data_IF_065463233074
#
_entry.id   IF_065463233074
#
_cell.length_a   1.000
_cell.length_b   1.000
_cell.length_c   1.000
_cell.angle_alpha   90.00
_cell.angle_beta   90.00
_cell.angle_gamma   90.00
#
_symmetry.space_group_name_H-M   'P 1'
#
loop_
_entity.id
_entity.type
_entity.pdbx_description
1 polymer ?
#
# COMPACT_ATOMS: atom_id res chain seq x y z
N UNK A 1 -12.76 -2.61 25.02
CA UNK A 1 -12.42 -1.30 24.85
C UNK A 1 -11.37 -0.68 23.60
N UNK A 2 -11.36 -1.12 22.43
CA UNK A 2 -10.16 -1.00 21.74
C UNK A 2 -10.95 -0.21 20.30
N UNK A 3 -10.59 1.38 21.07
CA UNK A 3 -10.97 2.14 19.55
C UNK A 3 -9.28 2.48 19.05
N UNK A 4 -9.31 2.09 17.65
CA UNK A 4 -8.40 2.93 16.77
C UNK A 4 -9.47 2.93 15.41
N UNK A 5 -9.88 4.26 15.52
CA UNK A 5 -10.70 4.42 14.15
C UNK A 5 -9.85 4.46 12.79
N UNK A 6 -8.67 4.27 13.17
CA UNK A 6 -7.75 4.47 12.17
C UNK A 6 -6.35 3.15 12.26
N UNK A 7 -6.23 2.31 11.38
CA UNK A 7 -4.61 1.09 11.90
C UNK A 7 -3.76 2.16 11.15
N UNK A 8 -2.94 2.48 11.10
CA UNK A 8 -1.48 2.97 10.58
C UNK A 8 -0.34 1.61 10.43
N UNK A 9 -0.77 1.63 9.17
CA UNK A 9 0.24 -0.29 8.54
C UNK A 9 1.43 0.12 8.09
N UNK A 10 2.66 -0.16 8.63
CA UNK A 10 3.70 -0.81 8.13
C UNK A 10 3.70 -1.09 6.21
N UNK A 11 4.23 -0.10 5.40
CA UNK A 11 4.13 -0.82 4.39
C UNK A 11 4.95 -2.72 4.35
N UNK A 12 5.66 -2.94 5.32
CA UNK A 12 6.53 -4.37 5.71
C UNK A 12 5.42 -5.05 5.63
N UNK A 13 4.04 -4.92 6.28
CA UNK A 13 3.49 -5.70 6.64
C UNK A 13 2.23 -6.06 6.01
N UNK A 14 1.99 -5.27 4.67
CA UNK A 14 1.09 -5.75 3.46
C UNK A 14 1.87 -6.25 2.80
N UNK A 15 0.81 -7.29 2.43
CA UNK A 15 1.21 -8.32 1.37
C UNK A 15 0.59 -8.21 -0.28
N UNK A 16 2.35 -8.15 -1.13
CA UNK A 16 2.19 -7.55 -2.35
C UNK A 16 1.60 -8.95 -3.19
N UNK A 17 0.34 -8.81 -3.89
CA UNK A 17 -0.47 -9.23 -4.20
C UNK A 17 -1.03 -9.17 -5.77
N UNK A 18 -0.38 -9.36 -6.92
CA UNK A 18 -0.98 -8.94 -8.28
C UNK A 18 -0.43 -7.66 -8.77
N UNK A 19 0.41 -6.68 -8.50
CA UNK A 19 0.46 -5.40 -8.35
C UNK A 19 -0.13 -4.69 -7.57
N UNK A 20 -0.94 -4.94 -6.64
CA UNK A 20 -1.63 -4.48 -5.15
C UNK A 20 -1.18 -4.43 -3.35
N UNK A 21 -1.22 -3.99 -3.12
CA UNK A 21 -0.86 -4.40 -1.29
C UNK A 21 -2.09 -4.27 -1.03
N UNK A 22 -2.39 -5.21 -0.18
CA UNK A 22 -3.03 -6.14 0.23
C UNK A 22 -3.36 -6.02 1.99
N UNK A 23 -4.27 -6.07 2.68
CA UNK A 23 -4.07 -6.32 4.15
C UNK A 23 -5.42 -7.04 4.57
N UNK A 24 -5.11 -7.89 5.65
CA UNK A 24 -6.33 -8.32 6.25
C UNK A 24 -6.79 -6.99 7.55
N UNK A 25 -8.51 -7.00 6.88
CA UNK A 25 -9.50 -6.01 7.57
C UNK A 25 -10.24 -6.90 8.98
N UNK A 26 -10.17 -6.28 9.96
CA UNK A 26 -10.72 -7.26 11.21
C UNK A 26 -12.02 -7.22 10.74
N UNK A 27 -12.77 -6.57 9.47
CA UNK A 27 -13.98 -6.71 9.21
C UNK A 27 -14.35 -8.52 8.39
N UNK A 28 -13.13 -8.70 8.18
CA UNK A 28 -13.70 -9.96 7.11
C UNK A 28 -12.74 -9.54 6.10
N UNK A 29 -12.63 -8.37 5.04
CA UNK A 29 -12.08 -8.73 3.82
C UNK A 29 -10.74 -8.53 3.81
N UNK A 30 -10.65 -7.50 2.62
CA UNK A 30 -9.22 -7.07 1.98
C UNK A 30 -9.02 -6.13 2.16
N UNK A 31 -8.59 -4.99 2.70
CA UNK A 31 -7.79 -3.79 2.21
C UNK A 31 -7.09 -3.62 1.02
N UNK A 32 -7.21 -2.91 -0.42
CA UNK A 32 -6.75 -3.34 -1.48
C UNK A 32 -6.25 -1.62 -1.78
N UNK A 33 -4.68 -1.61 -2.25
CA UNK A 33 -4.02 -0.36 -2.58
C UNK A 33 -3.38 -0.82 -4.20
N UNK A 34 -3.73 -0.13 -5.39
CA UNK A 34 -2.94 -0.24 -6.59
C UNK A 34 -1.69 0.33 -6.46
N UNK A 35 -0.36 -0.61 -6.64
CA UNK A 35 1.48 -0.08 -6.48
C UNK A 35 1.17 1.05 -7.68
N UNK A 36 0.61 1.16 -8.78
CA UNK A 36 0.66 2.25 -9.54
C UNK A 36 -0.05 3.55 -8.64
N UNK A 37 -0.55 3.65 -7.97
CA UNK A 37 -1.13 4.41 -6.70
C UNK A 37 -0.15 4.94 -6.13
N UNK A 38 0.63 3.78 -5.32
CA UNK A 38 1.43 4.08 -4.35
C UNK A 38 2.74 4.49 -4.81
N UNK A 39 2.75 4.66 -5.91
CA UNK A 39 4.04 4.78 -6.65
C UNK A 39 4.03 6.77 -6.72
N UNK A 40 2.58 7.17 -7.01
CA UNK A 40 2.32 8.72 -7.44
C UNK A 40 2.73 8.87 -6.16
N UNK A 41 2.60 8.26 -4.82
CA UNK A 41 2.49 8.86 -3.73
C UNK A 41 1.09 8.37 -2.35
N UNK A 42 -0.11 7.75 -3.25
CA UNK A 42 -1.34 7.21 -2.56
C UNK A 42 -0.63 6.21 -1.69
N UNK A 43 -0.63 6.93 -0.36
CA UNK A 43 -0.69 5.95 0.87
C UNK A 43 -2.02 5.37 1.69
N UNK A 44 -2.91 5.56 0.90
CA UNK A 44 -4.47 5.02 1.18
C UNK A 44 -5.00 3.25 0.70
N UNK A 45 -5.16 2.87 1.38
CA UNK A 45 -6.11 1.50 1.01
C UNK A 45 -7.23 1.48 1.94
N UNK A 46 -8.40 1.12 0.61
CA UNK A 46 -9.47 1.33 0.99
C UNK A 46 -10.44 -0.54 0.82
N UNK A 47 -11.17 -0.40 2.41
CA UNK A 47 -11.61 -1.87 2.12
C UNK A 47 -13.14 -1.41 1.05
N UNK A 48 -13.66 -2.36 0.37
CA UNK A 48 -14.86 -2.30 -0.26
C UNK A 48 -16.34 -2.67 0.47
N UNK A 49 -16.28 -3.24 1.43
CA UNK A 49 -17.26 -3.92 2.52
C UNK A 49 -17.35 -3.25 3.60
N UNK A 50 -16.34 -2.40 4.43
CA UNK A 50 -16.44 -1.40 5.09
C UNK A 50 -16.47 -0.06 5.57
N UNK A 51 -16.04 0.27 3.97
CA UNK A 51 -15.87 1.98 3.91
C UNK A 51 -14.42 2.29 5.29
N UNK A 52 -13.98 1.44 5.43
CA UNK A 52 -12.51 1.77 6.50
C UNK A 52 -11.41 1.56 5.49
N UNK A 53 -10.49 3.03 5.47
CA UNK A 53 -9.58 3.27 4.71
C UNK A 53 -8.23 3.30 5.97
N UNK A 54 -7.08 2.25 5.79
CA UNK A 54 -6.01 2.47 6.56
C UNK A 54 -5.04 3.10 5.79
N UNK A 55 -3.96 3.89 6.85
CA UNK A 55 -2.60 4.61 5.93
C UNK A 55 -1.25 4.01 5.82
N UNK A 56 -1.12 3.61 4.56
CA UNK A 56 0.32 2.91 4.77
C UNK A 56 1.78 4.04 5.06
N UNK A 57 2.48 3.77 6.34
CA UNK A 57 3.52 4.15 6.91
C UNK A 57 4.92 3.52 6.43
N UNK A 58 5.44 4.22 5.80
CA UNK A 58 6.65 4.18 5.01
C UNK A 58 7.67 5.31 5.52
N UNK A 59 9.03 5.20 5.08
CA UNK A 59 10.08 6.41 4.50
C UNK A 59 10.15 6.65 2.98
N UNK A 60 10.53 7.15 2.75
CA UNK A 60 10.71 7.59 1.35
C UNK A 60 11.96 6.33 0.82
N UNK A 61 12.77 6.15 1.78
CA UNK A 61 13.73 5.39 1.11
C UNK A 61 13.08 3.75 1.16
N UNK A 62 12.02 3.29 1.76
CA UNK A 62 11.53 2.16 2.24
C UNK A 62 10.59 2.19 0.68
N UNK A 63 9.99 3.38 1.04
CA UNK A 63 8.52 3.19 -0.48
C UNK A 63 9.32 3.10 -1.66
N UNK A 64 10.88 3.98 -2.53
CA UNK A 64 11.44 3.57 -3.37
C UNK A 64 11.92 2.42 -3.58
N UNK A 65 12.50 1.56 -2.53
CA UNK A 65 13.30 0.10 -2.37
C UNK A 65 12.10 -0.64 -2.78
N UNK A 66 10.85 -0.36 -1.77
CA UNK A 66 10.30 -1.31 -2.01
C UNK A 66 9.46 -1.41 -3.47
N UNK A 67 9.40 -0.05 -4.41
CA UNK A 67 8.65 -0.03 -5.58
C UNK A 67 9.92 -0.56 -6.27
N UNK A 68 10.97 -0.15 -6.43
CA UNK A 68 12.27 -0.64 -7.51
C UNK A 68 11.90 -2.45 -7.01
N UNK A 69 11.45 -2.83 -5.94
CA UNK A 69 11.70 -4.83 -6.21
C UNK A 69 10.79 -5.04 -6.62
N UNK A 70 9.14 -4.14 -6.83
CA UNK A 70 8.42 -4.52 -7.82
C UNK A 70 8.56 -4.32 -9.33
N UNK A 71 8.93 -2.95 -9.48
CA UNK A 71 9.32 -2.72 -11.03
C UNK A 71 10.02 -3.57 -11.92
N UNK A 72 10.92 -4.20 -11.27
CA UNK A 72 11.87 -5.57 -11.63
C UNK A 72 10.52 -6.50 -12.66
N UNK A 73 9.75 -6.64 -12.71
CA UNK A 73 8.55 -7.31 -13.00
C UNK A 73 7.64 -6.43 -14.37
N UNK A 74 7.79 -5.42 -14.34
CA UNK A 74 7.22 -4.26 -15.28
C UNK A 74 7.56 -2.80 -15.64
N UNK A 75 8.17 -3.21 -16.90
CA UNK A 75 9.11 -1.84 -17.30
C UNK A 75 8.43 -0.79 -17.65
N UNK A 76 8.19 -0.02 -16.15
CA UNK A 76 7.80 1.20 -16.31
C UNK A 76 9.18 2.16 -15.91
N UNK A 77 10.01 2.29 -17.62
CA UNK A 77 10.71 3.82 -17.38
C UNK A 77 10.01 5.02 -17.16
N UNK A 78 10.44 5.81 -16.45
CA UNK A 78 10.18 6.95 -16.29
C UNK A 78 9.07 7.29 -14.60
N UNK A 79 10.31 7.64 -13.78
CA UNK A 79 9.79 8.95 -13.46
C UNK A 79 11.46 8.79 -12.78
N UNK A 80 11.78 10.29 -13.69
CA UNK A 80 13.25 11.09 -13.37
C UNK A 80 13.73 11.29 -12.29
N UNK A 81 14.60 10.71 -11.51
CA UNK A 81 15.27 11.39 -10.86
C UNK A 81 16.32 12.22 -11.27
N UNK A 82 15.74 13.48 -11.39
CA UNK A 82 17.09 15.28 -11.53
C UNK A 82 17.01 15.76 -10.58
#
# INVERSE_FOLDING_TARGET
MHAAPYEEVALSDMLLEDGKLRYPCPCGDLFELSLSEFAKGSVVAECPTCSLTVRIICNEEERHAFLLRCNALNGVRDVVIA
#
